data_IF_077896426059
#
_entry.id   IF_077896426059
#
_cell.length_a   1.000
_cell.length_b   1.000
_cell.length_c   1.000
_cell.angle_alpha   90.00
_cell.angle_beta   90.00
_cell.angle_gamma   90.00
#
_symmetry.space_group_name_H-M   'P 1'
#
loop_
_entity.id
_entity.type
_entity.pdbx_description
1 polymer ?
#
# COMPACT_ATOMS: atom_id res chain seq x y z
N UNK A 1 -22.71 -4.30 7.29
CA UNK A 1 -21.68 -5.23 6.48
C UNK A 1 -21.71 -4.39 5.21
N UNK A 2 -20.30 -4.23 4.98
CA UNK A 2 -20.18 -2.36 4.11
C UNK A 2 -20.55 -3.25 2.42
N UNK A 3 -21.30 -3.01 2.15
CA UNK A 3 -21.64 -3.65 0.65
C UNK A 3 -20.40 -3.03 -0.65
N UNK A 4 -20.02 -1.67 -0.59
CA UNK A 4 -19.26 -1.12 -1.44
C UNK A 4 -17.77 -0.86 -1.49
N UNK A 5 -17.05 -1.87 -0.01
CA UNK A 5 -15.72 -1.94 -0.81
C UNK A 5 -15.20 -3.56 -0.98
N UNK A 6 -16.37 -3.78 -1.31
CA UNK A 6 -16.35 -5.50 -1.89
C UNK A 6 -15.01 -5.91 -2.58
N UNK A 7 -14.16 -5.31 -3.75
CA UNK A 7 -13.55 -5.66 -4.02
C UNK A 7 -12.34 -5.80 -3.29
N UNK A 8 -12.26 -5.53 -2.02
CA UNK A 8 -10.57 -5.06 -0.89
C UNK A 8 -11.20 -5.97 -0.25
N UNK A 9 -12.32 -6.22 -0.06
CA UNK A 9 -12.78 -7.29 0.83
C UNK A 9 -12.71 -9.53 -0.17
N UNK A 10 -12.94 -9.00 -1.29
CA UNK A 10 -12.62 -10.40 -1.79
C UNK A 10 -11.45 -10.66 -1.88
N UNK A 11 -10.77 -9.48 -2.62
CA UNK A 11 -8.97 -9.42 -2.39
C UNK A 11 -8.22 -10.32 -1.40
N UNK A 12 -8.81 -9.40 -0.37
CA UNK A 12 -8.32 -10.37 0.88
C UNK A 12 -8.53 -11.83 1.16
N UNK A 13 -10.31 -11.73 1.00
CA UNK A 13 -10.35 -13.14 1.69
C UNK A 13 -10.50 -14.30 0.49
N UNK A 14 -9.70 -13.75 -0.73
CA UNK A 14 -9.21 -15.00 -1.97
C UNK A 14 -7.57 -15.36 -1.56
N UNK A 15 -7.01 -14.33 -0.70
CA UNK A 15 -5.71 -14.69 -0.20
C UNK A 15 -5.97 -15.69 0.75
N UNK A 16 -6.98 -15.48 1.27
CA UNK A 16 -7.07 -16.29 3.22
C UNK A 16 -7.22 -17.91 2.52
N UNK A 17 -8.25 -17.78 1.35
CA UNK A 17 -8.87 -18.90 1.08
C UNK A 17 -8.37 -19.93 0.19
N UNK A 18 -7.35 -19.36 -0.60
CA UNK A 18 -6.26 -20.13 -2.01
C UNK A 18 -5.22 -20.31 -1.35
N UNK A 19 -4.89 -19.96 -0.24
CA UNK A 19 -3.12 -20.22 0.39
C UNK A 19 -3.56 -21.22 1.35
N UNK A 20 -4.70 -21.17 2.51
CA UNK A 20 -4.98 -21.71 3.52
C UNK A 20 -4.54 -20.97 4.48
N UNK A 21 -4.56 -20.10 4.50
CA UNK A 21 -4.04 -19.21 5.93
C UNK A 21 -5.11 -19.25 7.11
N UNK A 22 -4.64 -19.64 7.68
CA UNK A 22 -5.34 -19.47 9.25
C UNK A 22 -5.66 -18.16 9.99
N UNK A 23 -6.27 -17.31 10.71
CA UNK A 23 -6.48 -16.08 11.41
C UNK A 23 -6.71 -16.83 12.79
N UNK A 24 -6.10 -16.46 13.95
CA UNK A 24 -5.61 -16.19 15.05
C UNK A 24 -6.63 -15.72 16.07
N UNK A 25 -7.03 -15.93 17.72
CA UNK A 25 -7.76 -15.31 18.11
C UNK A 25 -7.78 -13.78 18.04
N UNK A 26 -6.22 -12.64 18.04
CA UNK A 26 -6.13 -11.61 17.73
C UNK A 26 -5.90 -11.16 16.20
N UNK A 27 -6.40 -11.95 15.81
CA UNK A 27 -6.95 -11.64 13.89
C UNK A 27 -5.17 -11.36 13.22
N UNK A 28 -3.98 -12.37 13.72
CA UNK A 28 -2.86 -12.24 13.37
C UNK A 28 -3.15 -13.72 12.24
N UNK A 29 -2.33 -13.90 10.76
CA UNK A 29 -2.68 -14.56 10.46
C UNK A 29 -1.34 -15.43 10.37
N UNK A 30 -1.61 -16.90 9.92
CA UNK A 30 -0.65 -17.67 9.97
C UNK A 30 -0.83 -18.54 8.66
N UNK A 31 0.45 -18.97 8.28
CA UNK A 31 0.66 -19.57 7.08
C UNK A 31 1.77 -19.97 6.75
N UNK A 32 2.71 -21.34 6.04
CA UNK A 32 3.43 -22.25 6.73
C UNK A 32 4.10 -22.09 4.86
N UNK A 33 5.34 -21.60 4.79
CA UNK A 33 6.08 -21.80 3.47
C UNK A 33 5.92 -23.15 2.64
N UNK A 34 6.17 -24.01 3.30
CA UNK A 34 5.88 -25.12 2.95
C UNK A 34 4.38 -25.79 1.71
N UNK A 35 3.49 -24.97 3.00
CA UNK A 35 2.29 -25.63 2.40
C UNK A 35 1.91 -25.01 0.78
N UNK A 36 2.50 -23.63 0.54
CA UNK A 36 2.79 -22.81 -0.62
C UNK A 36 2.99 -23.30 -1.97
N UNK A 37 2.27 -24.31 -2.44
CA UNK A 37 2.95 -24.75 -3.54
C UNK A 37 2.26 -23.79 -5.10
N UNK A 38 3.00 -24.12 -6.05
CA UNK A 38 2.27 -23.57 -7.79
C UNK A 38 0.81 -23.81 -7.98
N UNK A 39 0.30 -25.10 -7.25
CA UNK A 39 -1.15 -24.70 -7.64
C UNK A 39 -1.92 -24.06 -6.79
N UNK A 40 -1.64 -23.75 -5.67
CA UNK A 40 -2.07 -22.67 -5.22
C UNK A 40 -2.00 -21.01 -5.67
N UNK A 41 -0.89 -21.27 -5.93
CA UNK A 41 -0.66 -19.42 -6.49
C UNK A 41 -1.60 -19.40 -7.78
N UNK A 42 -1.47 -20.51 -8.55
CA UNK A 42 -2.25 -20.39 -9.90
C UNK A 42 -3.62 -20.31 -9.27
N UNK A 43 -4.49 -20.88 -8.59
CA UNK A 43 -6.02 -20.63 -7.60
C UNK A 43 -6.23 -19.17 -7.26
N UNK A 44 -5.22 -18.46 -6.75
CA UNK A 44 -5.03 -17.37 -6.36
C UNK A 44 -4.73 -15.95 -7.19
N UNK A 45 -3.91 -16.36 -8.75
CA UNK A 45 -3.69 -16.42 -9.57
C UNK A 45 -5.19 -15.86 -9.96
N UNK A 46 -5.60 -16.81 -10.81
CA UNK A 46 -7.37 -16.65 -11.76
C UNK A 46 -8.36 -16.03 -10.44
N UNK A 47 -8.49 -16.36 -9.19
CA UNK A 47 -9.36 -14.95 -7.78
C UNK A 47 -9.63 -14.39 -8.73
N UNK A 48 -8.36 -13.61 -8.70
CA UNK A 48 -7.53 -11.98 -8.79
C UNK A 48 -8.14 -11.59 -10.36
N UNK A 49 -7.62 -12.41 -10.77
CA UNK A 49 -8.13 -12.14 -12.36
C UNK A 49 -9.51 -11.92 -12.58
N UNK A 50 -10.00 -13.23 -11.56
CA UNK A 50 -11.85 -12.71 -12.03
C UNK A 50 -12.71 -11.47 -11.16
N UNK A 51 -11.87 -10.88 -10.44
CA UNK A 51 -12.54 -9.69 -9.36
C UNK A 51 -12.10 -8.46 -10.14
N UNK A 52 -10.62 -8.61 -10.47
CA UNK A 52 -10.09 -7.31 -11.36
C UNK A 52 -11.01 -6.77 -12.00
N UNK A 53 -12.06 -6.81 -12.60
CA UNK A 53 -13.08 -6.00 -13.40
C UNK A 53 -13.48 -5.52 -12.85
N UNK A 54 -13.55 -5.31 -11.78
CA UNK A 54 -14.22 -4.64 -10.98
C UNK A 54 -13.86 -3.92 -9.83
N UNK A 55 -12.16 -3.68 -10.15
CA UNK A 55 -11.21 -3.37 -9.31
C UNK A 55 -11.22 -1.30 -9.63
N UNK A 56 -11.85 -0.75 -10.68
CA UNK A 56 -12.48 0.66 -10.63
C UNK A 56 -13.31 1.31 -9.35
N UNK A 57 -14.00 0.10 -9.27
CA UNK A 57 -15.19 0.20 -7.82
C UNK A 57 -14.00 1.18 -6.66
N UNK A 58 -12.82 0.26 -6.43
CA UNK A 58 -12.24 0.58 -5.17
C UNK A 58 -11.62 2.31 -5.46
N UNK A 59 -11.06 2.59 -6.94
CA UNK A 59 -11.33 3.89 -7.09
C UNK A 59 -12.22 4.64 -6.59
N UNK A 60 -13.05 4.32 -7.10
CA UNK A 60 -14.76 5.08 -6.96
C UNK A 60 -14.49 5.04 -5.31
N UNK A 61 -14.25 4.29 -4.64
CA UNK A 61 -14.28 4.65 -2.65
C UNK A 61 -13.70 5.58 -2.53
N UNK A 62 -12.34 5.60 -3.24
CA UNK A 62 -11.27 6.68 -2.49
C UNK A 62 -11.90 8.17 -3.02
N UNK A 63 -12.73 8.44 -4.42
CA UNK A 63 -12.72 9.60 -5.23
C UNK A 63 -14.08 9.48 -4.57
N UNK A 64 -14.98 9.39 -4.20
CA UNK A 64 -15.99 9.97 -3.17
C UNK A 64 -16.07 9.96 -2.01
N UNK A 65 -15.02 9.67 -1.42
CA UNK A 65 -14.40 9.35 0.40
C UNK A 65 -15.37 9.08 1.30
N UNK A 66 -16.34 7.57 0.10
CA UNK A 66 -18.04 7.62 0.94
C UNK A 66 -18.21 7.60 2.63
N UNK A 67 -17.15 6.75 3.74
CA UNK A 67 -17.66 7.12 4.47
C UNK A 67 -16.16 7.69 5.52
N UNK A 68 -15.74 7.82 4.71
CA UNK A 68 -14.12 8.57 5.16
C UNK A 68 -14.17 10.34 5.63
N UNK A 69 -13.80 10.60 6.32
CA UNK A 69 -13.57 12.39 6.53
C UNK A 69 -11.77 12.88 5.92
N UNK A 70 -11.04 11.95 6.32
CA UNK A 70 -9.77 11.78 6.22
C UNK A 70 -9.49 10.59 5.63
N UNK A 71 -8.69 10.27 4.08
CA UNK A 71 -8.19 9.37 3.67
C UNK A 71 -6.59 9.37 3.46
N UNK A 72 -5.78 8.06 3.88
CA UNK A 72 -4.32 8.29 3.47
C UNK A 72 -3.87 7.50 2.84
N UNK A 73 -2.41 6.96 1.62
CA UNK A 73 -2.43 6.58 1.13
C UNK A 73 -0.97 6.19 1.33
N UNK A 74 -0.79 4.71 1.53
CA UNK A 74 0.56 4.54 2.23
C UNK A 74 1.42 4.03 0.59
N UNK A 75 2.26 4.35 0.99
CA UNK A 75 3.52 4.13 -0.50
C UNK A 75 4.94 4.03 -0.23
N UNK A 76 5.52 3.06 -0.95
CA UNK A 76 7.09 2.55 -0.76
C UNK A 76 6.99 1.31 -0.60
N UNK A 77 8.33 0.39 0.02
CA UNK A 77 8.25 -0.76 0.93
C UNK A 77 8.11 -0.12 1.89
N UNK A 78 7.77 -0.93 2.81
CA UNK A 78 7.57 -0.63 4.34
C UNK A 78 8.12 -2.17 5.20
N UNK A 79 9.25 -1.99 6.00
CA UNK A 79 10.16 -2.71 6.93
C UNK A 79 8.99 -3.42 7.64
N UNK A 80 8.25 -2.41 8.41
CA UNK A 80 7.40 -2.53 9.56
C UNK A 80 6.13 -2.21 9.32
N UNK A 81 5.36 -2.93 8.37
CA UNK A 81 3.68 -2.84 7.58
C UNK A 81 2.62 -2.59 9.08
N UNK A 82 2.87 -3.12 10.02
CA UNK A 82 1.94 -2.86 11.48
C UNK A 82 1.69 -1.51 11.89
N UNK A 83 3.27 -0.61 12.30
CA UNK A 83 4.12 0.62 12.22
C UNK A 83 3.17 1.36 11.53
N UNK A 84 3.38 0.85 10.26
CA UNK A 84 2.88 1.67 9.11
C UNK A 84 1.14 2.22 9.14
N UNK A 85 0.60 1.09 9.43
CA UNK A 85 -0.50 0.93 9.48
C UNK A 85 -1.25 1.59 10.52
N UNK A 86 -0.87 1.66 11.58
CA UNK A 86 -1.01 2.09 12.87
C UNK A 86 -0.64 3.93 12.65
N UNK A 87 0.16 4.43 12.29
CA UNK A 87 0.85 5.59 11.13
C UNK A 87 -0.39 6.46 10.45
N UNK A 88 -1.31 5.40 9.84
CA UNK A 88 -1.93 5.62 8.63
C UNK A 88 -3.33 5.88 9.26
N UNK A 89 -3.51 5.27 10.49
CA UNK A 89 -4.95 5.21 11.30
C UNK A 89 -4.64 6.63 12.10
N UNK A 90 -3.49 7.18 12.80
CA UNK A 90 -3.28 8.58 13.22
C UNK A 90 -3.97 9.51 12.65
N UNK A 91 -3.79 9.67 11.33
CA UNK A 91 -3.51 10.90 10.59
C UNK A 91 -4.90 10.60 9.41
N UNK A 92 -5.47 9.60 9.39
CA UNK A 92 -6.33 9.15 8.56
C UNK A 92 -7.54 8.18 9.20
N UNK A 93 -8.60 8.33 8.17
CA UNK A 93 -9.96 7.24 8.91
C UNK A 93 -10.17 5.91 7.82
N UNK A 94 -9.43 6.02 7.26
CA UNK A 94 -9.09 5.06 6.02
C UNK A 94 -7.95 4.94 5.28
N UNK A 95 -6.69 3.85 5.57
CA UNK A 95 -5.71 4.09 4.98
C UNK A 95 -5.88 3.31 3.30
N UNK A 96 -5.74 3.30 2.37
CA UNK A 96 -5.67 3.20 0.78
C UNK A 96 -4.21 2.49 0.68
N UNK A 97 -4.21 1.45 0.26
CA UNK A 97 -2.60 0.71 -0.26
C UNK A 97 -3.03 0.25 -2.09
N UNK A 98 -1.50 0.35 -2.19
CA UNK A 98 -1.27 0.20 -3.78
C UNK A 98 -1.64 -1.19 -4.00
N UNK A 99 -1.97 -2.07 -4.72
CA UNK A 99 -1.88 -3.41 -5.08
C UNK A 99 0.12 -3.69 -5.86
N UNK A 100 0.47 -4.90 -5.32
CA UNK A 100 1.51 -5.58 -4.79
C UNK A 100 1.50 -6.86 -5.29
N UNK A 101 0.56 -7.29 -4.56
CA UNK A 101 0.59 -8.84 -4.50
C UNK A 101 0.28 -9.71 -6.14
N UNK A 102 -0.98 -9.06 -6.44
CA UNK A 102 -1.31 -9.42 -7.98
C UNK A 102 -0.51 -8.95 -9.17
N UNK A 103 0.05 -7.68 -9.49
CA UNK A 103 0.52 -6.88 -10.71
C UNK A 103 2.04 -6.74 -10.24
N UNK A 104 2.84 -7.11 -9.20
CA UNK A 104 4.08 -7.79 -9.17
C UNK A 104 4.69 -8.88 -9.10
N UNK A 105 4.22 -9.49 -7.95
CA UNK A 105 4.42 -10.95 -7.38
C UNK A 105 4.00 -11.93 -8.20
N UNK A 106 2.49 -12.02 -8.49
CA UNK A 106 1.46 -13.07 -9.32
C UNK A 106 1.69 -13.13 -10.76
N UNK A 107 1.70 -11.85 -10.95
CA UNK A 107 1.67 -11.18 -12.47
C UNK A 107 2.90 -12.35 -13.03
N UNK A 108 3.71 -13.09 -13.03
CA UNK A 108 4.98 -13.81 -13.66
C UNK A 108 4.10 -14.79 -14.33
N UNK A 109 5.02 -14.94 -15.54
CA UNK A 109 4.79 -16.27 -16.64
C UNK A 109 4.90 -17.24 -16.13
N UNK A 110 5.82 -17.59 -14.35
CA UNK A 110 6.28 -18.83 -14.26
C UNK A 110 6.31 -18.62 -12.83
N UNK A 111 5.74 -19.17 -12.31
CA UNK A 111 4.77 -19.19 -10.49
C UNK A 111 5.80 -20.02 -10.02
N UNK A 112 6.55 -20.77 -10.43
CA UNK A 112 8.00 -21.51 -9.77
C UNK A 112 8.67 -20.91 -9.04
N UNK A 113 8.97 -19.72 -10.01
CA UNK A 113 9.83 -18.81 -9.70
C UNK A 113 9.56 -17.40 -8.56
N UNK A 114 8.41 -17.94 -7.79
CA UNK A 114 7.43 -16.43 -7.10
C UNK A 114 8.89 -17.09 -5.71
N UNK A 115 9.27 -15.93 -5.22
CA UNK A 115 9.78 -16.18 -3.54
C UNK A 115 8.73 -16.45 -2.36
N UNK A 116 9.06 -17.43 -2.25
CA UNK A 116 7.80 -17.65 -1.71
C UNK A 116 7.98 -17.01 -0.06
N UNK A 117 8.82 -17.11 0.94
CA UNK A 117 9.50 -16.20 1.75
C UNK A 117 8.47 -14.45 1.88
N UNK A 118 9.23 -14.35 0.82
CA UNK A 118 8.50 -12.46 0.31
C UNK A 118 7.08 -12.87 0.02
N UNK A 119 6.49 -13.38 -0.61
CA UNK A 119 4.85 -13.76 -0.92
C UNK A 119 4.43 -14.17 0.56
N UNK A 120 4.74 -14.91 1.26
CA UNK A 120 4.44 -15.18 2.97
C UNK A 120 4.32 -13.91 3.66
N UNK A 121 5.22 -13.19 3.62
CA UNK A 121 5.00 -11.73 4.44
C UNK A 121 4.30 -11.07 3.70
N UNK A 122 3.87 -10.58 2.71
CA UNK A 122 3.12 -9.98 2.17
C UNK A 122 1.42 -10.52 2.25
N UNK A 123 1.45 -11.75 1.63
CA UNK A 123 -0.11 -12.46 2.15
C UNK A 123 -0.70 -12.21 3.34
N UNK A 124 0.11 -12.58 4.51
CA UNK A 124 0.27 -12.92 6.08
C UNK A 124 -0.31 -11.30 6.86
N UNK A 125 0.49 -10.37 6.52
CA UNK A 125 0.04 -9.28 6.62
C UNK A 125 -1.43 -8.66 5.94
N UNK A 126 -1.38 -8.56 4.47
CA UNK A 126 -2.87 -8.17 3.67
C UNK A 126 -3.87 -9.20 4.65
N UNK A 127 -3.78 -10.74 5.21
CA UNK A 127 -4.78 -11.52 5.72
C UNK A 127 -5.30 -10.75 6.80
N UNK A 128 -4.21 -9.84 7.38
CA UNK A 128 -4.88 -9.51 8.84
C UNK A 128 -5.52 -8.65 8.75
N UNK A 129 -5.78 -7.61 7.84
CA UNK A 129 -6.60 -6.13 7.58
C UNK A 129 -7.98 -6.76 6.97
N UNK A 130 -8.30 -8.12 6.89
CA UNK A 130 -9.92 -8.05 6.65
C UNK A 130 -10.99 -7.66 7.54
N UNK A 131 -10.13 -7.49 9.04
CA UNK A 131 -11.80 -7.36 9.66
C UNK A 131 -11.73 -4.93 9.19
N UNK A 132 -10.68 -5.04 9.12
CA UNK A 132 -10.57 -3.20 8.61
C UNK A 132 -11.17 -3.32 7.11
N UNK A 133 -10.90 -4.23 6.40
CA UNK A 133 -11.75 -4.35 4.57
C UNK A 133 -12.95 -4.61 5.14
N UNK A 134 -13.69 -5.09 5.65
CA UNK A 134 -15.25 -5.04 6.27
C UNK A 134 -15.76 -4.31 6.90
N UNK A 135 -14.91 -2.90 7.26
CA UNK A 135 -15.58 -1.45 7.54
C UNK A 135 -14.99 -0.54 7.20
N UNK A 136 -14.28 -0.91 6.02
CA UNK A 136 -14.43 0.23 4.96
C UNK A 136 -12.76 0.81 5.66
N UNK A 137 -12.02 0.48 6.09
CA UNK A 137 -11.22 1.06 7.09
C UNK A 137 -9.69 1.21 5.93
N UNK A 138 -9.72 -0.34 5.36
CA UNK A 138 -8.76 -0.05 4.53
C UNK A 138 -9.32 -0.72 3.23
N UNK A 139 -8.70 0.07 2.25
CA UNK A 139 -9.08 -0.38 0.76
C UNK A 139 -7.58 -0.73 0.03
N UNK A 140 -7.86 -1.46 -0.62
CA UNK A 140 -6.51 -1.90 -1.77
C UNK A 140 -7.26 -1.21 -3.31
N UNK A 141 -6.27 -0.62 -4.16
CA UNK A 141 -6.63 -0.10 -5.16
C UNK A 141 -5.64 -0.73 -6.60
N UNK A 142 -6.16 -0.75 -7.29
CA UNK A 142 -4.93 -1.28 -8.73
C UNK A 142 -3.74 -0.14 -8.41
N UNK A 143 -2.82 -0.46 -9.18
CA UNK A 143 -1.83 0.72 -9.59
C UNK A 143 -2.29 1.20 -10.54
N UNK A 144 -2.13 3.17 -10.22
CA UNK A 144 -2.67 3.93 -11.39
C UNK A 144 -2.39 4.25 -12.76
N UNK A 145 -1.25 3.38 -13.21
CA UNK A 145 -0.39 2.74 -14.12
C UNK A 145 -2.20 2.45 -15.02
N UNK A 146 -2.99 1.66 -14.35
CA UNK A 146 -4.31 0.72 -14.96
C UNK A 146 -4.90 1.79 -15.29
N UNK A 147 -5.29 2.98 -14.28
CA UNK A 147 -6.93 3.80 -14.29
C UNK A 147 -6.21 5.03 -14.30
N UNK A 148 -5.15 5.79 -14.70
CA UNK A 148 -4.69 7.28 -14.55
C UNK A 148 -3.98 7.46 -15.46
N UNK A 149 -4.71 8.21 -16.66
CA UNK A 149 -4.35 8.19 -18.18
C UNK A 149 -3.03 9.34 -18.21
N UNK A 150 -2.79 10.25 -17.15
CA UNK A 150 -1.79 11.00 -16.86
C UNK A 150 -0.40 10.40 -16.90
N UNK A 151 -0.86 9.43 -15.67
CA UNK A 151 0.15 8.68 -15.23
C UNK A 151 0.85 7.65 -16.20
N UNK A 152 -0.09 7.47 -16.91
CA UNK A 152 0.37 6.14 -18.26
C UNK A 152 0.84 7.25 -19.01
N UNK A 153 0.69 8.47 -19.72
CA UNK A 153 1.46 9.01 -20.41
C UNK A 153 2.91 9.74 -19.46
N UNK A 154 2.99 9.85 -18.34
CA UNK A 154 4.08 10.26 -17.41
C UNK A 154 5.33 9.37 -18.19
N UNK A 155 4.88 7.76 -17.52
CA UNK A 155 5.40 6.97 -18.02
C UNK A 155 5.82 6.46 -19.24
N UNK A 156 5.23 6.71 -20.59
CA UNK A 156 6.12 6.99 -21.71
C UNK A 156 6.51 8.25 -22.04
N UNK A 157 6.31 9.08 -21.36
CA UNK A 157 7.44 10.11 -21.27
C UNK A 157 9.21 9.95 -20.92
N UNK A 158 8.97 9.27 -19.60
CA UNK A 158 10.04 8.52 -19.33
C UNK A 158 10.73 7.77 -20.20
N UNK A 159 10.41 6.62 -20.67
CA UNK A 159 10.76 5.76 -21.74
C UNK A 159 10.89 6.45 -22.84
N UNK A 160 10.35 7.57 -23.65
CA UNK A 160 10.83 8.06 -24.80
C UNK A 160 12.19 9.22 -24.60
N UNK A 161 11.82 9.47 -23.43
CA UNK A 161 13.58 10.35 -22.87
C UNK A 161 14.78 9.80 -22.31
N UNK A 162 14.55 8.56 -22.48
CA UNK A 162 15.53 7.69 -22.21
C UNK A 162 15.93 7.60 -20.05
N UNK A 163 14.70 8.18 -19.65
CA UNK A 163 14.61 8.16 -17.93
C UNK A 163 14.39 6.41 -17.78
N UNK A 164 15.90 6.10 -17.23
CA UNK A 164 15.76 4.76 -16.63
C UNK A 164 13.87 4.49 -15.81
N UNK A 165 13.30 3.27 -15.69
CA UNK A 165 12.46 3.28 -14.48
C UNK A 165 12.59 2.68 -13.63
N UNK A 166 12.97 3.37 -12.28
CA UNK A 166 13.48 2.88 -10.89
C UNK A 166 12.16 3.00 -9.97
N UNK A 167 12.66 2.32 -9.04
CA UNK A 167 11.55 2.18 -7.71
C UNK A 167 11.70 4.18 -7.41
N UNK A 168 12.02 4.52 -7.05
CA UNK A 168 12.19 6.36 -7.03
C UNK A 168 10.53 7.06 -8.06
N UNK A 169 10.95 6.98 -9.52
CA UNK A 169 10.27 7.03 -10.55
C UNK A 169 9.16 6.76 -10.38
N UNK A 170 8.94 5.36 -10.17
CA UNK A 170 7.57 4.86 -9.98
C UNK A 170 6.52 5.01 -8.81
N UNK A 171 7.43 5.30 -7.78
CA UNK A 171 6.97 5.39 -6.64
C UNK A 171 6.33 7.34 -6.52
N UNK A 172 6.96 7.95 -7.42
CA UNK A 172 6.72 9.21 -7.29
C UNK A 172 5.67 8.92 -8.38
N UNK A 173 5.16 8.41 -9.89
CA UNK A 173 4.40 8.89 -10.46
C UNK A 173 2.75 8.04 -9.81
N UNK A 174 3.11 7.10 -8.67
CA UNK A 174 2.09 6.29 -7.86
C UNK A 174 1.51 7.88 -7.07
N UNK A 175 2.24 8.00 -6.19
CA UNK A 175 2.19 9.14 -5.27
C UNK A 175 1.31 10.23 -5.81
N UNK A 176 1.81 11.08 -6.76
CA UNK A 176 1.50 12.25 -7.51
C UNK A 176 0.14 11.71 -8.18
N UNK A 177 -0.07 10.08 -8.13
CA UNK A 177 -1.48 9.88 -8.98
C UNK A 177 -2.64 9.76 -8.33
N UNK A 178 -2.34 9.44 -6.79
CA UNK A 178 -3.17 9.59 -5.94
C UNK A 178 -3.33 10.33 -5.42
N UNK A 179 -2.72 10.96 -5.11
CA UNK A 179 -2.74 12.68 -4.75
C UNK A 179 -3.44 13.72 -5.66
N UNK A 180 -3.83 13.25 -7.00
CA UNK A 180 -4.03 14.00 -7.95
C UNK A 180 -5.72 14.35 -8.10
N UNK A 181 -5.85 12.73 -8.08
CA UNK A 181 -7.38 11.84 -8.48
C UNK A 181 -8.15 11.46 -7.50
N UNK A 182 -6.98 10.86 -6.55
CA UNK A 182 -7.84 10.15 -5.10
C UNK A 182 -7.78 11.27 -4.24
N UNK A 183 -7.58 12.83 -4.01
CA UNK A 183 -6.93 13.16 -2.81
C UNK A 183 -6.48 12.71 -1.85
N UNK A 184 -5.64 11.93 -1.93
CA UNK A 184 -4.94 11.34 -0.67
C UNK A 184 -4.32 11.70 -0.10
N UNK A 185 -4.11 12.00 1.57
CA UNK A 185 -3.16 12.14 1.91
C UNK A 185 -1.62 10.99 1.90
N UNK A 186 -0.64 11.18 1.33
CA UNK A 186 0.17 10.24 1.21
C UNK A 186 1.20 9.79 2.43
N UNK A 187 1.70 8.76 3.06
CA UNK A 187 2.74 8.34 3.98
C UNK A 187 3.54 7.54 3.58
N UNK A 188 4.45 7.57 4.52
CA UNK A 188 5.64 6.04 4.52
C UNK A 188 5.94 6.31 5.75
N UNK A 189 7.16 5.15 6.40
CA UNK A 189 8.00 5.26 7.04
C UNK A 189 9.31 4.97 6.55
N UNK A 190 10.20 5.36 7.29
CA UNK A 190 11.54 5.08 7.02
C UNK A 190 12.30 4.07 7.41
N UNK A 191 13.26 3.00 5.98
CA UNK A 191 13.31 1.73 6.51
C UNK A 191 14.58 1.52 7.68
N UNK A 192 15.03 2.68 7.49
CA UNK A 192 16.11 3.10 8.41
C UNK A 192 16.45 4.75 8.84
N UNK A 193 17.08 4.65 9.58
CA UNK A 193 17.67 6.22 10.43
C UNK A 193 18.77 7.09 9.38
N UNK A 194 19.48 5.71 8.86
CA UNK A 194 20.34 6.44 7.75
C UNK A 194 19.41 6.87 6.44
N UNK A 195 18.43 6.39 5.86
CA UNK A 195 17.49 6.80 5.17
C UNK A 195 16.91 8.02 5.56
N UNK A 196 16.12 7.97 6.91
CA UNK A 196 15.41 9.19 6.90
C UNK A 196 16.42 10.57 7.05
N UNK A 197 17.81 10.35 7.45
CA UNK A 197 18.82 11.62 7.68
C UNK A 197 18.93 12.12 6.17
N UNK A 198 18.94 10.69 5.33
CA UNK A 198 18.98 11.20 3.99
C UNK A 198 17.93 12.03 3.05
N UNK A 199 16.55 11.22 3.64
CA UNK A 199 15.45 12.07 2.81
C UNK A 199 15.07 13.75 3.64
N UNK A 200 15.47 13.90 4.79
CA UNK A 200 15.26 14.88 5.55
C UNK A 200 16.43 16.23 4.92
N UNK A 201 17.23 15.74 4.41
CA UNK A 201 18.60 16.04 4.38
C UNK A 201 17.92 17.58 2.60
N UNK A 202 17.00 16.96 2.05
CA UNK A 202 16.62 17.39 0.82
C UNK A 202 15.78 18.70 0.82
N UNK A 203 16.59 19.87 0.36
CA UNK A 203 16.29 21.11 0.58
C UNK A 203 15.18 21.85 -0.88
N UNK A 204 13.98 21.81 -1.22
CA UNK A 204 12.79 21.81 -2.56
C UNK A 204 13.07 23.01 -2.93
N UNK A 205 13.47 23.54 -4.36
CA UNK A 205 12.96 24.30 -4.55
C UNK A 205 12.10 23.84 -5.98
N UNK A 206 10.97 24.85 -6.48
CA UNK A 206 9.98 24.68 -7.32
C UNK A 206 10.73 24.06 -9.03
N UNK A 207 11.92 24.94 -9.37
CA UNK A 207 12.07 25.15 -10.56
C UNK A 207 13.21 24.67 -11.49
N UNK A 208 13.45 23.21 -10.91
CA UNK A 208 14.02 21.79 -11.82
C UNK A 208 13.28 20.35 -11.90
N UNK A 209 12.39 20.32 -12.69
CA UNK A 209 11.53 19.33 -12.62
C UNK A 209 11.76 18.87 -14.36
N UNK A 210 12.83 18.05 -14.61
CA UNK A 210 13.15 17.34 -15.82
C UNK A 210 14.52 16.52 -16.33
N UNK A 211 15.33 15.94 -14.97
CA UNK A 211 16.39 15.51 -15.33
C UNK A 211 16.42 14.12 -14.08
N UNK A 212 17.24 13.28 -14.46
CA UNK A 212 17.27 11.76 -13.30
C UNK A 212 17.30 12.38 -12.49
N UNK A 213 18.40 13.45 -11.71
CA UNK A 213 18.85 13.98 -10.54
C UNK A 213 17.99 14.24 -9.99
N UNK A 214 16.92 15.59 -10.68
CA UNK A 214 15.46 16.35 -10.18
C UNK A 214 14.63 15.10 -9.97
N UNK A 215 14.69 13.82 -10.41
CA UNK A 215 13.14 13.30 -10.28
C UNK A 215 13.54 12.49 -8.95
N UNK A 216 14.73 11.88 -8.82
CA UNK A 216 15.31 11.45 -7.40
C UNK A 216 15.32 12.13 -6.57
N UNK A 217 15.76 13.75 -6.96
CA UNK A 217 15.58 14.35 -5.68
C UNK A 217 13.94 14.88 -4.90
N UNK A 218 12.94 15.17 -6.26
CA UNK A 218 12.16 15.38 -6.16
C UNK A 218 10.65 14.42 -5.32
N UNK A 219 11.60 12.86 -5.41
CA UNK A 219 10.89 11.90 -4.98
C UNK A 219 11.15 11.62 -3.35
N UNK A 220 12.70 11.61 -3.26
CA UNK A 220 13.20 12.18 -1.96
C UNK A 220 12.98 13.05 -0.90
N UNK A 221 12.53 14.47 -1.52
CA UNK A 221 12.17 15.76 -0.92
C UNK A 221 10.64 15.72 -0.77
N UNK A 222 9.95 14.97 -1.17
CA UNK A 222 8.34 14.03 -1.25
C UNK A 222 7.98 13.33 -0.34
N UNK A 223 9.07 12.23 -0.14
CA UNK A 223 9.35 11.71 1.00
C UNK A 223 9.91 12.18 2.40
N UNK A 224 10.90 13.26 2.69
CA UNK A 224 10.90 13.85 3.59
C UNK A 224 9.37 15.08 4.25
N UNK A 225 9.02 15.58 3.00
CA UNK A 225 8.14 16.14 3.52
C UNK A 225 6.86 15.59 4.15
N UNK A 226 6.41 14.49 4.07
CA UNK A 226 5.72 13.18 4.84
C UNK A 226 6.04 12.88 5.90
N UNK A 227 5.04 12.54 7.12
CA UNK A 227 5.28 12.01 8.30
C UNK A 227 5.71 11.33 8.39
N UNK A 228 7.49 10.89 8.88
CA UNK A 228 8.01 10.21 8.97
C UNK A 228 7.69 9.60 10.68
N UNK A 229 8.18 8.22 10.89
CA UNK A 229 8.56 7.69 11.70
C UNK A 229 9.54 8.13 12.99
N UNK A 230 10.19 8.54 12.80
CA UNK A 230 11.14 9.02 13.56
C UNK A 230 10.55 10.45 14.20
N UNK A 231 9.19 11.05 13.45
CA UNK A 231 8.78 12.82 14.45
C UNK A 231 7.79 11.80 15.25
N UNK A 232 6.98 10.93 15.02
CA UNK A 232 6.37 10.38 15.78
C UNK A 232 6.79 9.65 16.96
N UNK A 233 7.72 9.03 17.24
CA UNK A 233 8.19 8.30 18.06
C UNK A 233 9.46 9.02 19.07
N UNK A 234 9.77 10.12 18.12
CA UNK A 234 10.09 11.59 19.30
C UNK A 234 9.00 12.58 19.75
N UNK A 235 7.63 12.35 19.58
CA UNK A 235 6.57 12.74 20.57
C UNK A 235 5.96 11.89 21.28
N UNK A 236 6.47 10.45 21.70
CA UNK A 236 6.50 9.77 22.71
C UNK A 236 4.93 8.67 22.64
N UNK A 237 5.25 8.37 20.82
CA UNK A 237 4.27 7.46 20.61
C UNK A 237 4.85 5.56 20.86
N UNK A 238 5.46 5.32 22.14
CA UNK A 238 6.36 4.64 22.37
C UNK A 238 4.47 3.35 23.24
N UNK A 239 4.05 2.94 22.30
CA UNK A 239 3.16 2.01 23.13
C UNK A 239 2.10 1.73 21.91
N UNK A 240 2.15 0.14 21.82
CA UNK A 240 1.19 -0.93 20.76
C UNK A 240 1.99 -1.88 20.01
N UNK A 241 2.98 -2.48 20.45
CA UNK A 241 3.35 -3.75 19.59
C UNK A 241 2.38 -4.97 19.86
N UNK A 242 1.38 -4.84 21.18
CA UNK A 242 1.25 -6.15 21.19
C UNK A 242 -0.75 -5.87 20.90
N UNK A 243 -1.08 -5.22 20.32
CA UNK A 243 -3.00 -4.60 20.20
C UNK A 243 -2.94 -4.80 18.48
N UNK A 244 -4.02 -5.63 18.20
CA UNK A 244 -4.34 -5.75 16.56
C UNK A 244 -4.86 -4.43 16.25
N UNK A 245 -4.42 -4.62 14.45
CA UNK A 245 -4.88 -3.10 13.92
C UNK A 245 -6.27 -2.76 14.36
N UNK A 246 -7.12 -3.88 14.04
CA UNK A 246 -8.38 -3.33 14.51
C UNK A 246 -8.60 -2.73 15.66
N UNK A 247 -8.04 -2.85 17.04
CA UNK A 247 -8.52 -2.47 17.96
C UNK A 247 -7.57 -1.02 18.17
N UNK A 248 -6.29 -1.20 17.49
CA UNK A 248 -5.66 0.36 17.76
C UNK A 248 -6.64 1.10 16.87
N UNK A 249 -7.14 1.04 15.52
CA UNK A 249 -7.97 1.94 14.74
C UNK A 249 -9.56 2.32 15.55
N UNK A 250 -9.93 1.36 16.67
CA UNK A 250 -11.34 1.78 17.46
C UNK A 250 -11.03 2.16 18.22
N UNK A 251 -9.93 2.44 18.70
CA UNK A 251 -9.07 3.15 20.21
C UNK A 251 -9.21 4.87 19.52
N UNK A 252 -7.92 4.74 18.62
CA UNK A 252 -8.16 6.05 18.10
C UNK A 252 -9.25 6.60 17.28
N UNK A 253 -10.32 6.33 16.65
CA UNK A 253 -11.46 6.95 16.41
C UNK A 253 -12.50 6.75 17.83
N UNK A 254 -12.61 6.41 18.28
CA UNK A 254 -13.44 6.58 19.62
C UNK A 254 -13.11 8.12 20.67
N UNK A 255 -11.80 8.93 20.21
CA UNK A 255 -11.13 9.71 20.58
C UNK A 255 -11.28 11.04 19.86
N UNK A 256 -12.23 10.57 18.37
CA UNK A 256 -12.45 11.73 16.98
C UNK A 256 -13.84 12.29 17.56
#
# INVERSE_FOLDING_TARGET
MVQYNSFTIDYISGIINCLDIELDNDGNAIIFPDDVSVKKLSALKEHFSSIWERANSAIDICVQKHDAKIQSGMFGLVNDFKRAMQIGFLISDRVVLIDYLYERILNRKDLAKVNIPHLCTVVTELASLLPLAQTGRVVIIPSPFQWHEESKRMMVECIKNDVEINVSIMSFINLWSITKKCNLHPYTIAESKDNYDELMSVNITSSKILTKTSLDYAYKGLLGALLTEDMLAKEGFVTIDNISLSNFQNIVQSEK
#
